data_IF_854448056552
#
_entry.id   IF_854448056552
#
_cell.length_a   1.000
_cell.length_b   1.000
_cell.length_c   1.000
_cell.angle_alpha   90.00
_cell.angle_beta   90.00
_cell.angle_gamma   90.00
#
_symmetry.space_group_name_H-M   'P 1'
#
loop_
_entity.id
_entity.type
_entity.pdbx_description
1 polymer ?
#
# COMPACT_ATOMS: atom_id res chain seq x y z
N UNK A 1 -16.73 -0.58 34.23
CA UNK A 1 -16.07 0.63 34.84
C UNK A 1 -15.81 1.34 33.65
N UNK A 2 -16.33 2.49 34.02
CA UNK A 2 -15.83 3.94 33.03
C UNK A 2 -14.60 3.98 32.20
N UNK A 3 -14.55 3.65 31.08
CA UNK A 3 -13.26 3.89 30.35
C UNK A 3 -12.96 4.64 30.05
N UNK A 4 -11.52 5.33 31.05
CA UNK A 4 -10.95 6.38 30.50
C UNK A 4 -10.83 7.08 28.93
N UNK A 5 -11.24 7.87 28.30
CA UNK A 5 -10.86 8.84 26.86
C UNK A 5 -9.54 9.22 27.14
N UNK A 6 -8.71 9.10 26.18
CA UNK A 6 -7.75 9.82 25.83
C UNK A 6 -8.49 10.51 24.26
N UNK A 7 -8.19 11.79 24.06
CA UNK A 7 -7.93 12.64 23.03
C UNK A 7 -6.76 13.19 22.65
N UNK A 8 -6.16 12.39 21.73
CA UNK A 8 -4.45 13.23 20.91
C UNK A 8 -4.85 14.05 19.85
N UNK A 9 -4.04 15.08 19.20
CA UNK A 9 -3.85 15.12 18.08
C UNK A 9 -2.55 14.24 17.00
N UNK A 10 -3.28 13.95 15.87
CA UNK A 10 -2.38 12.87 14.88
C UNK A 10 -1.65 13.82 14.05
N UNK A 11 -0.26 13.25 14.04
CA UNK A 11 0.25 14.34 12.36
C UNK A 11 0.65 13.48 11.46
N UNK A 12 -0.48 13.72 10.40
CA UNK A 12 0.20 13.19 9.05
C UNK A 12 0.39 13.86 8.06
N UNK A 13 0.69 13.30 6.65
CA UNK A 13 0.34 14.21 5.66
C UNK A 13 -0.98 13.76 5.09
N UNK A 14 -1.44 15.05 4.24
CA UNK A 14 -2.89 14.93 3.54
C UNK A 14 -3.09 14.35 2.51
N UNK A 15 -2.04 13.14 2.02
CA UNK A 15 -2.61 12.49 1.09
C UNK A 15 -2.99 11.10 1.93
N UNK A 16 -2.16 10.99 3.13
CA UNK A 16 -2.22 10.20 3.91
C UNK A 16 -3.81 9.76 4.70
N UNK A 17 -4.45 11.36 5.03
CA UNK A 17 -5.41 11.31 5.74
C UNK A 17 -6.29 11.34 4.84
N UNK A 18 -6.46 11.60 3.31
CA UNK A 18 -7.41 11.34 2.54
C UNK A 18 -7.94 9.73 2.33
N UNK A 19 -6.61 9.18 2.19
CA UNK A 19 -6.89 7.69 2.43
C UNK A 19 -7.37 7.39 3.48
N UNK A 20 -6.80 7.41 4.64
CA UNK A 20 -7.60 6.78 5.56
C UNK A 20 -9.54 7.49 6.09
N UNK A 21 -9.87 8.19 5.54
CA UNK A 21 -11.05 8.81 5.45
C UNK A 21 -11.96 7.89 4.38
N UNK A 22 -10.76 7.82 3.36
CA UNK A 22 -11.45 6.98 2.27
C UNK A 22 -11.93 5.48 2.80
N UNK A 23 -10.95 4.68 3.21
CA UNK A 23 -10.83 3.48 4.05
C UNK A 23 -12.34 3.37 5.29
N UNK A 24 -12.02 4.17 5.83
CA UNK A 24 -13.10 4.41 6.89
C UNK A 24 -14.67 4.33 6.44
N UNK A 25 -14.77 5.22 5.26
CA UNK A 25 -16.03 5.03 4.27
C UNK A 25 -16.76 4.13 3.90
N UNK A 26 -15.36 3.24 3.31
CA UNK A 26 -15.56 2.14 3.05
C UNK A 26 -15.89 1.03 3.64
N UNK A 27 -15.28 0.80 4.79
CA UNK A 27 -15.95 -0.41 6.32
C UNK A 27 -17.08 0.48 6.64
N UNK A 28 -17.71 1.27 6.18
CA UNK A 28 -19.01 1.86 6.74
C UNK A 28 -18.86 2.33 8.62
N UNK A 29 -17.42 2.78 8.92
CA UNK A 29 -16.93 3.34 9.96
C UNK A 29 -16.82 5.06 10.28
N UNK A 30 -16.80 5.57 11.30
CA UNK A 30 -16.00 6.55 11.34
C UNK A 30 -14.65 6.66 11.63
N UNK A 31 -14.02 7.57 11.40
CA UNK A 31 -12.71 7.53 11.44
C UNK A 31 -12.29 7.41 12.66
N UNK A 32 -12.48 7.53 13.57
CA UNK A 32 -12.20 7.22 14.88
C UNK A 32 -12.44 5.58 15.23
N UNK A 33 -13.51 5.12 15.04
CA UNK A 33 -13.89 3.63 15.10
C UNK A 33 -13.00 2.97 13.96
N UNK A 34 -12.20 3.36 13.26
CA UNK A 34 -11.47 2.66 12.02
C UNK A 34 -10.31 2.79 12.39
N UNK A 35 -9.50 4.12 13.20
CA UNK A 35 -8.37 4.28 13.74
C UNK A 35 -8.05 3.11 15.02
N UNK A 36 -9.45 3.02 15.58
CA UNK A 36 -9.21 2.27 16.87
C UNK A 36 -9.67 0.57 16.75
N UNK A 37 -9.90 -0.17 15.23
CA UNK A 37 -10.48 -0.93 14.88
C UNK A 37 -9.11 -1.44 14.38
N UNK A 38 -8.27 -0.46 13.07
CA UNK A 38 -6.67 -1.12 12.68
C UNK A 38 -5.28 -1.44 13.87
N UNK A 39 -5.38 -0.34 14.64
CA UNK A 39 -4.86 0.02 15.81
C UNK A 39 -4.89 -1.76 17.04
N UNK A 40 -5.62 -1.88 17.04
CA UNK A 40 -6.19 -3.18 17.65
C UNK A 40 -5.53 -4.42 16.77
N UNK A 41 -6.29 -4.52 15.42
CA UNK A 41 -5.75 -5.81 14.72
C UNK A 41 -4.42 -5.73 14.44
N UNK A 42 -3.74 -4.81 14.38
CA UNK A 42 -2.53 -4.79 14.45
C UNK A 42 -1.64 -4.92 15.35
N UNK A 43 -2.04 -4.75 16.50
CA UNK A 43 -1.69 -5.26 17.73
C UNK A 43 -2.14 -6.96 18.04
N UNK A 44 -3.42 -7.12 17.22
CA UNK A 44 -3.36 -8.80 17.40
C UNK A 44 -2.53 -9.53 16.43
N UNK A 45 -2.36 -9.00 15.37
CA UNK A 45 -1.98 -10.13 14.57
C UNK A 45 0.13 -9.42 14.74
N UNK A 46 0.31 -8.94 15.08
CA UNK A 46 2.02 -8.65 16.05
C UNK A 46 2.27 -9.96 16.90
N UNK A 47 0.78 -9.91 17.44
CA UNK A 47 1.19 -11.20 18.78
C UNK A 47 0.83 -12.77 17.75
N UNK A 48 0.28 -12.68 17.30
CA UNK A 48 0.32 -13.83 16.19
C UNK A 48 1.06 -13.86 15.52
N UNK A 49 1.76 -13.28 14.56
CA UNK A 49 2.42 -13.51 13.47
C UNK A 49 4.17 -13.16 13.59
N UNK A 50 4.06 -12.11 14.79
CA UNK A 50 5.52 -11.35 15.12
C UNK A 50 5.41 -10.21 14.45
N UNK A 51 6.76 -9.44 14.61
CA UNK A 51 6.55 -8.44 14.09
C UNK A 51 6.43 -8.32 12.44
N UNK A 52 5.87 -7.39 12.01
CA UNK A 52 5.76 -7.34 10.43
C UNK A 52 7.14 -6.76 9.67
N UNK A 53 7.94 -7.87 9.11
CA UNK A 53 8.77 -7.96 8.58
C UNK A 53 8.75 -7.06 7.61
N UNK A 54 9.40 -5.52 7.71
CA UNK A 54 9.37 -4.43 6.77
C UNK A 54 10.14 -5.68 5.56
N UNK A 55 9.15 -6.33 4.72
CA UNK A 55 9.47 -6.91 3.55
C UNK A 55 9.87 -5.53 2.40
N UNK A 56 11.35 -5.78 1.90
CA UNK A 56 11.60 -4.99 0.94
C UNK A 56 10.68 -4.66 -0.26
N UNK A 57 10.46 -3.74 -0.60
CA UNK A 57 9.14 -3.27 -1.31
C UNK A 57 8.85 -4.44 -2.05
N UNK A 58 7.75 -5.01 -1.80
CA UNK A 58 7.02 -6.25 -2.52
C UNK A 58 6.79 -6.16 -3.80
N UNK A 59 7.24 -5.16 -4.68
CA UNK A 59 7.51 -4.88 -5.97
C UNK A 59 8.71 -4.73 -6.48
N UNK A 60 9.55 -5.09 -6.11
CA UNK A 60 11.34 -4.90 -5.89
C UNK A 60 11.40 -5.87 -7.09
N UNK A 61 10.85 -7.46 -7.33
CA UNK A 61 10.70 -8.39 -8.16
C UNK A 61 10.30 -7.89 -9.48
N UNK A 62 9.14 -6.98 -9.48
CA UNK A 62 8.36 -6.75 -10.34
C UNK A 62 9.31 -5.13 -11.36
N UNK A 63 9.58 -4.29 -10.44
CA UNK A 63 10.47 -3.46 -10.74
C UNK A 63 12.41 -4.22 -11.10
N UNK A 64 12.90 -5.02 -10.40
CA UNK A 64 13.50 -5.90 -11.22
C UNK A 64 13.36 -6.42 -12.49
N UNK A 65 11.88 -6.88 -13.02
CA UNK A 65 11.74 -7.33 -14.23
C UNK A 65 11.92 -6.35 -15.06
N UNK A 66 11.33 -4.63 -14.91
CA UNK A 66 11.05 -4.04 -15.57
C UNK A 66 12.50 -2.98 -15.54
N UNK A 67 13.38 -3.15 -15.12
CA UNK A 67 14.18 -2.89 -15.23
C UNK A 67 15.37 -3.72 -15.49
N UNK A 68 15.01 -5.10 -15.60
CA UNK A 68 16.58 -5.76 -17.08
C UNK A 68 15.50 -5.16 -18.26
N UNK A 69 15.96 -3.90 -18.57
CA UNK A 69 16.16 -3.93 -19.79
C UNK A 69 16.38 -5.10 -20.75
N UNK A 70 15.71 -5.78 -21.38
CA UNK A 70 15.96 -6.99 -22.33
C UNK A 70 17.11 -6.99 -23.34
N UNK A 71 18.16 -7.45 -23.08
CA UNK A 71 19.10 -7.58 -24.07
C UNK A 71 18.51 -8.60 -24.67
N UNK A 72 17.62 -9.04 -24.91
CA UNK A 72 17.32 -10.08 -26.57
C UNK A 72 15.91 -9.05 -26.86
N UNK A 73 16.24 -8.08 -28.12
CA UNK A 73 15.12 -8.38 -29.24
C UNK A 73 14.32 -9.02 -29.57
N UNK A 74 12.61 -9.36 -29.30
CA UNK A 74 12.07 -10.20 -29.62
C UNK A 74 12.19 -10.58 -30.92
N UNK A 75 12.44 -11.62 -31.31
CA UNK A 75 12.37 -12.52 -32.25
C UNK A 75 11.64 -11.93 -33.66
N UNK A 76 11.45 -11.08 -34.38
CA UNK A 76 10.46 -10.64 -35.08
C UNK A 76 9.42 -9.36 -34.84
N UNK A 77 9.93 -8.42 -34.60
CA UNK A 77 9.17 -7.48 -34.71
C UNK A 77 8.74 -7.42 -36.62
N UNK A 78 7.35 -7.50 -36.47
CA UNK A 78 6.67 -6.83 -37.86
C UNK A 78 7.35 -5.39 -38.26
N UNK A 79 7.43 -4.82 -39.65
CA UNK A 79 7.85 -3.40 -39.89
C UNK A 79 6.65 -2.84 -39.18
N UNK A 80 5.36 -3.31 -38.74
CA UNK A 80 4.52 -2.44 -38.62
C UNK A 80 4.33 -1.72 -37.15
N UNK A 81 4.61 -2.82 -36.00
CA UNK A 81 4.94 -2.58 -34.95
C UNK A 81 5.89 -1.28 -34.48
N UNK A 82 6.95 -1.14 -35.50
CA UNK A 82 8.08 0.15 -35.20
C UNK A 82 7.95 1.54 -35.04
N UNK A 83 6.28 1.26 -35.86
CA UNK A 83 6.13 2.93 -36.02
C UNK A 83 5.27 3.06 -34.71
N UNK A 84 4.53 2.30 -33.75
CA UNK A 84 3.79 2.47 -32.53
C UNK A 84 4.73 2.84 -31.58
N UNK A 85 5.35 2.16 -31.09
CA UNK A 85 6.76 2.34 -30.28
C UNK A 85 7.80 3.61 -30.05
N UNK A 86 7.74 3.91 -31.46
CA UNK A 86 8.68 5.03 -31.60
C UNK A 86 8.29 6.29 -31.29
N UNK A 87 7.76 6.90 -29.95
CA UNK A 87 7.28 7.66 -28.97
C UNK A 87 7.37 7.89 -27.55
#
# INVERSE_FOLDING_TARGET
MKQRMIITNVRMPQHEWIQVKIAAAEAGMSVNEYLNYTTRAVSVYKQLFGKPQKTEDKYAAMWAIINQKTKGKPMGWSKEDEAIYSV
#
